data_IF_388299573282
#
_entry.id   IF_388299573282
#
_cell.length_a   1.000
_cell.length_b   1.000
_cell.length_c   1.000
_cell.angle_alpha   90.00
_cell.angle_beta   90.00
_cell.angle_gamma   90.00
#
_symmetry.space_group_name_H-M   'P 1'
#
loop_
_entity.id
_entity.type
_entity.pdbx_description
1 polymer ?
#
# COMPACT_ATOMS: atom_id res chain seq x y z
N UNK A 1 7.55 -3.38 12.31
CA UNK A 1 7.80 -2.90 11.33
C UNK A 1 6.48 -3.01 10.19
N UNK A 2 5.24 -1.90 10.15
CA UNK A 2 4.51 -1.65 8.84
C UNK A 2 4.96 -1.07 7.77
N UNK A 3 4.70 -1.94 6.59
CA UNK A 3 4.72 -1.23 5.47
C UNK A 3 3.61 -1.25 4.55
N UNK A 4 3.32 0.34 4.49
CA UNK A 4 2.00 0.43 3.54
C UNK A 4 2.31 0.20 1.85
N UNK A 5 1.34 0.39 1.21
CA UNK A 5 1.33 0.19 -0.06
C UNK A 5 -0.06 0.94 -0.53
N UNK A 6 0.72 2.21 -1.45
CA UNK A 6 -0.16 3.02 -1.97
C UNK A 6 -0.77 2.86 -3.77
N UNK A 7 -1.82 3.22 -3.42
CA UNK A 7 -2.60 2.95 -4.87
C UNK A 7 -1.51 3.84 -5.90
N UNK A 8 -1.56 3.56 -7.05
CA UNK A 8 -1.00 4.39 -8.15
C UNK A 8 -1.91 5.16 -8.45
N UNK A 9 -1.17 6.70 -9.13
CA UNK A 9 -1.96 7.91 -9.19
C UNK A 9 -3.02 7.34 -10.70
N UNK A 10 -2.97 7.07 -11.30
CA UNK A 10 -3.64 6.32 -12.29
C UNK A 10 -4.25 5.34 -11.94
N UNK A 11 -3.89 4.32 -11.53
CA UNK A 11 -4.53 3.19 -11.12
C UNK A 11 -4.20 1.83 -11.69
N UNK A 12 -3.03 2.06 -13.32
CA UNK A 12 -3.18 1.37 -13.99
C UNK A 12 -2.09 0.11 -13.63
N UNK A 13 -1.35 0.43 -12.45
CA UNK A 13 -0.07 -0.46 -11.57
C UNK A 13 -0.40 -0.34 -10.31
N UNK A 14 0.47 -1.26 -9.46
CA UNK A 14 0.42 -1.36 -7.77
C UNK A 14 2.17 -1.63 -7.81
N UNK A 15 2.06 -1.02 -6.54
CA UNK A 15 3.89 -1.39 -5.93
C UNK A 15 3.85 -2.33 -5.66
N UNK A 16 2.65 -3.78 -5.89
CA UNK A 16 2.95 -4.69 -5.12
C UNK A 16 2.15 -5.31 -5.73
N UNK A 17 1.81 -6.69 -6.15
CA UNK A 17 1.32 -7.57 -6.40
C UNK A 17 0.86 -8.60 -5.97
N UNK A 18 -0.82 -8.64 -6.01
CA UNK A 18 -1.78 -10.05 -4.79
C UNK A 18 -0.82 -11.02 -4.53
N UNK A 19 -0.12 -11.72 -4.77
CA UNK A 19 0.17 -12.66 -4.78
C UNK A 19 1.60 -12.88 -3.89
N UNK A 20 2.08 -11.30 -4.11
CA UNK A 20 3.33 -10.82 -3.15
C UNK A 20 2.95 -10.55 -1.63
N UNK A 21 1.61 -10.48 -1.31
CA UNK A 21 1.02 -9.88 -0.56
C UNK A 21 1.58 -11.02 0.97
N UNK A 22 1.17 -12.08 -0.09
CA UNK A 22 1.27 -13.32 1.46
C UNK A 22 2.60 -13.81 1.41
N UNK A 23 3.68 -13.58 0.88
CA UNK A 23 4.97 -13.76 1.20
C UNK A 23 5.67 -13.24 2.39
N UNK A 24 4.95 -11.34 2.75
CA UNK A 24 5.95 -10.88 3.92
C UNK A 24 5.49 -11.40 5.09
N UNK A 25 6.19 -11.81 6.17
CA UNK A 25 5.85 -11.70 7.25
C UNK A 25 6.02 -10.67 8.23
N UNK A 26 5.53 -9.38 7.60
CA UNK A 26 5.86 -8.40 8.34
C UNK A 26 3.95 -7.71 8.32
N UNK A 27 3.47 -7.09 9.02
CA UNK A 27 2.50 -6.44 9.40
C UNK A 27 2.27 -5.38 7.65
N UNK A 28 1.43 -5.72 6.82
CA UNK A 28 0.89 -5.16 5.65
C UNK A 28 -0.11 -4.25 5.90
N UNK A 29 0.13 -3.57 5.16
CA UNK A 29 -1.53 -2.40 4.99
C UNK A 29 -1.36 -2.05 3.76
N UNK A 30 -2.45 -1.98 3.24
CA UNK A 30 -2.80 -1.51 1.57
C UNK A 30 -3.81 -0.43 2.16
N UNK A 31 -3.94 0.37 0.96
CA UNK A 31 -4.89 1.08 0.37
C UNK A 31 -6.14 0.42 0.11
N UNK A 32 -7.23 0.77 0.49
CA UNK A 32 -8.45 0.11 0.17
C UNK A 32 -8.49 -0.25 -1.69
N UNK A 33 -8.21 0.31 -2.60
CA UNK A 33 -8.57 0.37 -3.96
C UNK A 33 -7.69 0.05 -4.53
N UNK A 34 -6.23 -0.20 -4.07
CA UNK A 34 -4.94 -0.45 -4.30
C UNK A 34 -4.99 -1.28 -6.19
N UNK A 35 -5.77 -2.17 -6.07
CA UNK A 35 -6.16 -3.02 -7.00
C UNK A 35 -7.35 -2.94 -7.67
N UNK A 36 -7.99 -2.20 -7.74
CA UNK A 36 -9.45 -1.83 -8.15
C UNK A 36 -9.46 -2.12 -10.02
N UNK A 37 -8.54 -1.30 -10.39
CA UNK A 37 -8.05 -1.20 -11.48
C UNK A 37 -6.88 -2.02 -12.86
N UNK A 38 -6.93 -3.42 -11.49
CA UNK A 38 -5.33 -4.15 -12.29
C UNK A 38 -6.05 -5.59 -12.45
N UNK A 39 -7.79 -5.60 -12.66
CA UNK A 39 -8.28 -7.12 -13.48
C UNK A 39 -7.70 -8.43 -12.59
N UNK A 40 -7.48 -8.19 -11.35
CA UNK A 40 -6.67 -9.65 -10.62
C UNK A 40 -7.92 -10.18 -10.27
N UNK A 41 -7.74 -11.49 -10.60
CA UNK A 41 -8.98 -12.46 -9.38
C UNK A 41 -8.62 -12.11 -8.25
N UNK A 42 -10.06 -12.59 -7.59
CA UNK A 42 -10.48 -12.15 -6.75
C UNK A 42 -9.51 -12.82 -5.28
N UNK A 43 -9.05 -11.05 -4.69
CA UNK A 43 -7.69 -11.18 -4.16
C UNK A 43 -8.23 -11.11 -2.10
N UNK A 44 -7.90 -12.45 -1.29
CA UNK A 44 -8.12 -13.02 -0.03
C UNK A 44 -7.52 -11.74 0.66
N UNK A 45 -7.80 -10.93 1.55
CA UNK A 45 -7.94 -10.07 2.20
C UNK A 45 -7.61 -10.42 3.52
N UNK A 46 -7.93 -11.50 4.09
CA UNK A 46 -7.29 -12.07 5.32
C UNK A 46 -6.10 -11.58 5.82
N UNK A 47 -5.15 -11.57 5.42
CA UNK A 47 -3.84 -11.21 5.98
C UNK A 47 -3.45 -9.97 5.96
N UNK A 48 -4.73 -9.15 5.60
CA UNK A 48 -4.23 -7.76 4.68
C UNK A 48 -4.60 -6.44 5.65
N UNK A 49 -4.33 -5.18 6.35
CA UNK A 49 -4.90 -3.96 6.74
C UNK A 49 -5.22 -2.95 5.99
N UNK A 50 -6.35 -2.07 6.53
CA UNK A 50 -6.46 -1.10 5.29
C UNK A 50 -5.44 -0.24 6.39
N UNK A 51 -5.38 0.57 5.39
CA UNK A 51 -4.04 2.32 5.70
C UNK A 51 -4.98 3.03 6.43
N UNK A 52 -5.05 3.11 7.71
CA UNK A 52 -6.30 4.17 8.66
C UNK A 52 -5.23 5.64 8.27
N UNK A 53 -3.76 5.24 8.87
CA UNK A 53 -3.25 6.62 8.70
C UNK A 53 -1.61 6.51 8.44
N UNK A 54 -1.25 7.44 7.27
CA UNK A 54 0.28 7.29 6.87
C UNK A 54 1.34 7.32 8.00
N UNK A 55 1.33 7.85 9.60
CA UNK A 55 1.94 8.38 9.75
C UNK A 55 1.97 7.43 11.22
N UNK A 56 1.50 5.70 10.99
CA UNK A 56 1.72 4.58 11.69
C UNK A 56 2.23 3.80 11.02
N UNK A 57 2.90 4.31 9.72
CA UNK A 57 3.79 3.12 8.93
C UNK A 57 5.10 3.09 8.76
N UNK A 58 5.99 2.23 8.75
CA UNK A 58 7.30 2.57 8.92
C UNK A 58 8.58 2.78 7.62
N UNK A 59 7.56 1.47 6.62
CA UNK A 59 8.11 1.91 4.99
C UNK A 59 6.71 1.94 4.23
N UNK A 60 6.78 2.92 3.10
CA UNK A 60 5.58 3.34 2.51
C UNK A 60 5.97 3.23 1.18
N UNK A 61 5.34 2.17 0.02
CA UNK A 61 5.73 2.03 -0.90
C UNK A 61 4.89 2.43 -2.44
N UNK A 62 4.97 3.30 -3.00
CA UNK A 62 4.27 3.85 -4.04
C UNK A 62 4.70 3.49 -5.68
N UNK A 63 4.10 3.87 -6.15
CA UNK A 63 4.73 3.66 -8.16
C UNK A 63 5.54 4.85 -8.56
N UNK A 64 4.37 5.76 -8.60
CA UNK A 64 5.27 6.88 -8.59
C UNK A 64 5.48 8.05 -7.46
N UNK A 65 5.82 9.45 -7.84
CA UNK A 65 6.45 10.16 -6.58
C UNK A 65 5.04 10.40 -5.83
N UNK A 66 4.84 10.01 -5.06
CA UNK A 66 3.95 10.50 -3.50
C UNK A 66 4.02 12.17 -3.71
N UNK A 67 2.66 12.24 -3.39
CA UNK A 67 2.13 13.59 -3.48
C UNK A 67 2.28 14.16 -2.66
N UNK A 68 2.86 15.71 -2.13
CA UNK A 68 3.49 16.87 -1.20
C UNK A 68 2.07 16.63 -0.11
N UNK A 69 0.87 16.51 -0.47
CA UNK A 69 0.00 16.18 0.66
C UNK A 69 0.59 14.74 1.71
N UNK A 70 0.58 14.01 1.05
CA UNK A 70 0.92 12.37 1.46
C UNK A 70 2.03 13.03 2.14
N UNK A 71 3.13 13.12 2.12
CA UNK A 71 4.49 13.39 2.40
C UNK A 71 4.63 13.75 3.89
N UNK A 72 3.52 14.78 3.89
CA UNK A 72 3.44 15.68 5.29
C UNK A 72 2.93 14.87 6.21
N UNK A 73 2.18 13.75 5.88
CA UNK A 73 1.19 12.62 6.76
C UNK A 73 2.47 11.85 7.55
N UNK A 74 3.03 11.39 5.93
CA UNK A 74 4.17 10.33 6.71
C UNK A 74 4.83 10.78 8.54
N UNK A 75 4.91 9.68 9.00
CA UNK A 75 6.03 10.34 10.30
C UNK A 75 7.47 10.28 9.72
N UNK A 76 8.10 10.78 10.50
CA UNK A 76 9.58 11.23 9.97
C UNK A 76 10.83 10.21 10.42
N UNK A 77 11.36 9.33 9.38
CA UNK A 77 12.15 8.38 8.84
C UNK A 77 11.16 7.08 8.22
N UNK A 78 10.05 7.55 7.68
CA UNK A 78 9.17 6.57 6.72
C UNK A 78 10.05 6.33 5.53
#
# INVERSE_FOLDING_TARGET
MKIGFLTDVDGYRAPIHPESVEKYSLDVHLEKNIFDYLNYADFSQDNVKNISNLSDLDIVACVENIQDKSIKELKEGA
#
